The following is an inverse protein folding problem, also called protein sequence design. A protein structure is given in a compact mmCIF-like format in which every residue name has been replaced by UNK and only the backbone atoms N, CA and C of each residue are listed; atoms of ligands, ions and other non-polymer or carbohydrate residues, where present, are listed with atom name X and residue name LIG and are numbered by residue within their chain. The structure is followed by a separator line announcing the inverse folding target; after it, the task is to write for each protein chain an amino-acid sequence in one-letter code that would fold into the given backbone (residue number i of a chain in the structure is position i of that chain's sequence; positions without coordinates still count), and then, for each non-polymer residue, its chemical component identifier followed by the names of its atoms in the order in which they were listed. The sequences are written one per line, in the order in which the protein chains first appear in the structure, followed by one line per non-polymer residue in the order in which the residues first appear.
data_IF_337091453983
#
_entry.id   IF_337091453983
#
_cell.length_a   1.000
_cell.length_b   1.000
_cell.length_c   1.000
_cell.angle_alpha   90.00
_cell.angle_beta   90.00
_cell.angle_gamma   90.00
#
_symmetry.space_group_name_H-M   'P 1'
#
loop_
_entity.id
_entity.type
_entity.pdbx_description
1 polymer ?
#
# COMPACT_ATOMS: atom_id res chain seq x y z
N UNK A 1 21.87 7.03 -7.38
CA UNK A 1 21.40 6.37 -8.26
C UNK A 1 20.52 6.42 -9.37
N UNK A 2 19.37 6.81 -9.11
CA UNK A 2 17.82 7.14 -10.01
C UNK A 2 19.00 7.68 -11.36
N UNK A 3 19.45 8.77 -11.36
CA UNK A 3 20.57 9.48 -11.80
C UNK A 3 21.17 8.68 -13.17
N UNK A 4 21.74 7.32 -12.90
CA UNK A 4 22.75 6.35 -13.14
C UNK A 4 21.80 5.26 -14.00
N UNK A 5 21.09 4.90 -13.22
CA UNK A 5 19.59 3.99 -13.93
C UNK A 5 18.96 4.71 -15.63
N UNK A 6 18.63 6.23 -15.61
CA UNK A 6 18.22 7.28 -16.31
C UNK A 6 19.45 7.16 -17.70
N UNK A 7 20.92 7.48 -17.07
CA UNK A 7 21.56 8.10 -18.45
C UNK A 7 23.17 6.72 -17.71
N UNK A 8 23.04 5.73 -18.11
CA UNK A 8 23.92 4.61 -17.75
C UNK A 8 25.43 4.92 -18.09
N UNK A 9 25.67 6.17 -19.02
CA UNK A 9 26.84 6.22 -19.56
C UNK A 9 27.61 6.97 -18.03
N UNK A 10 26.77 7.64 -17.03
CA UNK A 10 27.36 8.08 -15.99
C UNK A 10 27.56 7.40 -15.02
N UNK A 11 27.93 5.51 -14.96
CA UNK A 11 28.21 4.57 -14.40
C UNK A 11 29.93 5.05 -14.86
N UNK A 12 30.53 5.40 -16.01
CA UNK A 12 31.96 5.88 -15.72
C UNK A 12 32.10 6.83 -15.25
N UNK A 13 31.54 7.65 -15.27
CA UNK A 13 32.14 9.28 -14.21
C UNK A 13 32.28 8.84 -12.78
N UNK A 14 33.90 9.02 -12.27
CA UNK A 14 34.37 9.09 -11.35
C UNK A 14 33.63 10.59 -10.20
N UNK A 15 32.21 10.74 -10.46
CA UNK A 15 32.13 11.67 -9.52
C UNK A 15 31.09 11.13 -8.95
N UNK A 16 30.84 9.94 -9.18
CA UNK A 16 29.66 9.00 -8.56
C UNK A 16 29.70 8.26 -7.42
N UNK A 17 29.64 8.16 -6.63
CA UNK A 17 30.36 7.05 -5.20
C UNK A 17 30.00 5.84 -5.61
N UNK A 18 30.77 4.43 -5.87
CA UNK A 18 30.76 3.26 -6.21
C UNK A 18 29.43 2.37 -5.73
N UNK A 19 29.42 2.82 -4.56
CA UNK A 19 27.99 2.39 -3.80
C UNK A 19 26.42 2.42 -4.59
N UNK A 20 26.75 3.79 -5.55
CA UNK A 20 25.66 4.35 -6.21
C UNK A 20 25.48 3.47 -7.22
N UNK A 21 26.21 3.27 -8.04
CA UNK A 21 26.69 2.84 -9.01
C UNK A 21 26.52 0.93 -9.13
N UNK A 22 26.76 0.50 -8.21
CA UNK A 22 26.53 -1.04 -8.07
C UNK A 22 24.79 -1.03 -7.74
N UNK A 23 24.56 -0.34 -7.24
CA UNK A 23 22.91 -0.12 -7.10
C UNK A 23 22.51 -0.22 -8.34
N UNK A 24 22.79 1.40 -8.75
CA UNK A 24 22.31 1.12 -10.35
C UNK A 24 22.64 -0.02 -11.29
N UNK A 25 23.62 -0.73 -11.55
CA UNK A 25 24.72 -1.78 -12.34
C UNK A 25 23.07 -2.98 -11.99
N UNK A 26 23.06 -3.42 -10.67
CA UNK A 26 22.32 -3.75 -10.15
C UNK A 26 20.43 -3.86 -10.66
N UNK A 27 20.22 -2.89 -10.07
CA UNK A 27 18.60 -2.60 -11.13
C UNK A 27 18.80 -2.67 -12.49
N UNK A 28 19.41 -2.11 -13.27
CA UNK A 28 19.71 -2.00 -14.59
C UNK A 28 19.65 -3.77 -14.91
N UNK A 29 20.50 -4.93 -14.25
CA UNK A 29 20.76 -6.05 -14.82
C UNK A 29 19.20 -6.46 -14.68
N UNK A 30 18.41 -6.10 -13.32
CA UNK A 30 17.37 -6.50 -13.80
C UNK A 30 15.96 -6.62 -14.37
N UNK A 31 16.14 -5.24 -15.52
CA UNK A 31 15.30 -4.93 -16.15
C UNK A 31 15.79 -5.90 -17.81
N UNK A 32 14.38 -5.74 -18.29
CA UNK A 32 14.73 -6.55 -19.89
C UNK A 32 15.78 -5.39 -20.54
N UNK A 33 16.52 -5.97 -21.16
CA UNK A 33 17.53 -5.28 -22.15
C UNK A 33 18.06 -4.45 -21.64
N UNK A 34 18.56 -4.58 -19.96
CA UNK A 34 19.35 -3.54 -18.98
C UNK A 34 19.18 -2.20 -19.14
N UNK A 35 17.68 -1.99 -19.22
CA UNK A 35 17.02 -0.72 -19.28
C UNK A 35 15.90 -0.25 -18.88
N UNK A 36 16.18 0.60 -17.60
CA UNK A 36 14.88 1.22 -16.61
C UNK A 36 13.54 1.48 -17.35
N UNK A 37 13.58 1.42 -18.76
CA UNK A 37 12.46 1.46 -20.08
C UNK A 37 11.64 0.44 -20.29
N UNK A 38 12.19 -0.63 -20.41
CA UNK A 38 11.45 -1.86 -20.18
C UNK A 38 10.53 -2.28 -19.41
N UNK A 39 9.27 -3.13 -19.90
CA UNK A 39 8.90 -3.08 -18.96
C UNK A 39 8.92 -4.32 -18.44
N UNK A 40 8.60 -4.46 -16.54
CA UNK A 40 8.65 -5.51 -15.47
C UNK A 40 7.61 -6.64 -15.59
N UNK A 41 7.97 -7.79 -14.80
CA UNK A 41 6.80 -8.12 -14.55
C UNK A 41 5.50 -7.78 -13.90
N UNK A 42 4.80 -8.46 -13.88
CA UNK A 42 3.16 -7.38 -13.30
C UNK A 42 3.31 -7.05 -12.29
N UNK A 43 4.21 -7.60 -11.54
CA UNK A 43 4.16 -7.44 -9.69
C UNK A 43 5.13 -6.66 -9.40
N UNK A 44 6.37 -6.12 -10.56
CA UNK A 44 7.14 -5.18 -10.37
C UNK A 44 8.72 -6.04 -11.07
N UNK A 45 9.90 -5.63 -10.60
CA UNK A 45 11.31 -5.62 -10.71
C UNK A 45 11.21 -6.80 -9.24
N UNK A 46 12.16 -8.12 -9.92
CA UNK A 46 12.41 -8.69 -9.03
C UNK A 46 13.28 -8.88 -8.03
N UNK A 47 14.20 -7.92 -8.11
CA UNK A 47 15.71 -7.39 -7.08
C UNK A 47 14.68 -6.79 -6.18
N UNK A 48 14.16 -5.43 -6.77
CA UNK A 48 13.21 -4.46 -6.09
C UNK A 48 12.03 -5.39 -4.93
N UNK A 49 11.57 -6.18 -5.39
CA UNK A 49 10.67 -6.83 -4.34
C UNK A 49 11.22 -7.89 -3.56
N UNK A 50 12.56 -8.56 -3.49
CA UNK A 50 13.76 -9.08 -2.95
C UNK A 50 14.14 -8.07 -1.63
N UNK A 51 14.32 -6.87 -2.54
CA UNK A 51 14.79 -6.02 -1.34
C UNK A 51 13.70 -5.19 -0.22
N UNK A 52 12.81 -5.33 -0.81
CA UNK A 52 11.13 -4.70 -0.19
C UNK A 52 11.46 -5.56 0.92
N UNK A 53 11.24 -7.19 0.13
CA UNK A 53 11.03 -7.87 1.79
C UNK A 53 11.95 -8.01 2.69
N UNK A 54 13.35 -8.08 2.30
CA UNK A 54 14.30 -7.56 3.38
C UNK A 54 14.28 -6.55 4.15
N UNK A 55 13.51 -5.18 3.65
CA UNK A 55 13.49 -4.27 4.64
C UNK A 55 12.58 -4.99 5.37
N UNK A 56 10.81 -5.16 4.99
CA UNK A 56 10.48 -5.30 6.31
C UNK A 56 10.57 -6.30 7.23
N UNK A 57 11.52 -7.63 6.52
CA UNK A 57 12.11 -8.70 7.44
C UNK A 57 12.98 -7.53 8.56
N UNK A 58 13.89 -6.83 8.27
CA UNK A 58 14.63 -6.43 9.39
C UNK A 58 13.78 -5.33 10.12
N UNK A 59 12.71 -4.44 9.50
CA UNK A 59 11.67 -3.44 10.27
C UNK A 59 11.09 -4.41 11.10
N UNK A 60 10.43 -5.86 11.10
CA UNK A 60 10.22 -6.81 11.75
C UNK A 60 10.65 -7.43 12.80
N UNK A 61 11.72 -7.69 12.70
CA UNK A 61 12.45 -8.26 14.04
C UNK A 61 13.02 -9.45 13.87
N UNK A 62 13.29 -9.75 11.92
CA UNK A 62 13.79 -11.18 11.45
C UNK A 62 12.57 -11.75 11.09
N UNK A 63 11.06 -11.22 10.98
CA UNK A 63 9.63 -11.94 10.73
C UNK A 63 10.13 -12.44 9.16
N UNK A 64 10.05 -13.56 8.54
CA UNK A 64 10.01 -13.11 7.16
C UNK A 64 9.37 -12.88 6.59
N UNK A 65 9.58 -12.20 5.15
CA UNK A 65 8.96 -11.80 4.22
C UNK A 65 9.16 -12.48 2.95
N UNK A 66 7.69 -12.97 2.30
CA UNK A 66 8.48 -13.60 0.76
C UNK A 66 8.24 -12.13 -0.04
N UNK A 67 9.50 -12.35 -1.07
CA UNK A 67 9.38 -10.98 -2.20
C UNK A 67 8.06 -11.73 -3.15
N UNK A 68 7.35 -12.94 -3.23
CA UNK A 68 6.08 -13.14 -3.97
C UNK A 68 4.51 -12.62 -3.33
N UNK A 69 4.97 -12.25 -2.49
CA UNK A 69 3.83 -11.63 -1.66
C UNK A 69 3.86 -9.83 -2.17
N UNK A 70 4.99 -9.42 -2.79
CA UNK A 70 5.34 -8.23 -2.79
C UNK A 70 4.46 -7.69 -4.02
N UNK A 71 3.57 -6.74 -4.10
CA UNK A 71 3.77 -5.87 -5.38
C UNK A 71 3.94 -4.71 -5.47
N UNK A 72 4.78 -3.97 -5.92
CA UNK A 72 5.25 -2.99 -6.63
C UNK A 72 3.92 -1.88 -7.59
N UNK A 73 3.55 -1.20 -6.81
CA UNK A 73 2.30 -0.12 -7.58
C UNK A 73 3.15 1.17 -7.82
N UNK A 74 1.80 1.90 -8.34
CA UNK A 74 1.98 3.19 -8.38
C UNK A 74 1.60 4.57 -7.35
N UNK A 75 2.51 4.07 -6.49
CA UNK A 75 2.08 4.90 -5.20
C UNK A 75 1.36 3.87 -4.73
N UNK A 76 1.03 4.38 -3.00
CA UNK A 76 -0.08 3.97 -2.48
C UNK A 76 -1.11 3.84 -2.51
N UNK A 77 -1.71 4.99 -2.88
CA UNK A 77 -3.36 5.06 -3.65
C UNK A 77 -4.02 3.98 -4.73
N UNK A 78 -2.67 3.22 -5.78
CA UNK A 78 -3.12 2.39 -6.35
C UNK A 78 -3.11 0.97 -5.99
N UNK A 79 -2.52 1.16 -5.03
CA UNK A 79 -2.40 -0.18 -3.97
C UNK A 79 -3.86 -0.34 -3.68
N UNK A 80 -4.33 0.96 -2.59
CA UNK A 80 -5.52 0.74 -2.06
C UNK A 80 -6.76 0.58 -3.06
N UNK A 81 -6.65 1.47 -4.03
CA UNK A 81 -7.67 1.32 -4.86
C UNK A 81 -7.46 -0.51 -5.13
N UNK A 82 -6.62 -1.13 -5.75
CA UNK A 82 -6.73 -2.33 -6.37
C UNK A 82 -7.85 -3.43 -5.38
N UNK A 83 -6.79 -2.97 -4.03
CA UNK A 83 -7.54 -4.26 -2.85
C UNK A 83 -9.30 -3.62 -3.29
N UNK A 84 -9.57 -2.80 -2.78
CA UNK A 84 -10.70 -2.78 -2.32
C UNK A 84 -11.69 -3.25 -3.79
N UNK A 85 -11.18 -2.72 -5.02
CA UNK A 85 -11.47 -3.39 -6.29
C UNK A 85 -12.09 -4.83 -5.98
N UNK A 86 -11.09 -5.80 -5.84
CA UNK A 86 -11.03 -7.06 -5.69
C UNK A 86 -11.64 -7.40 -4.23
N UNK A 87 -11.90 -6.56 -3.13
CA UNK A 87 -13.34 -7.08 -2.20
C UNK A 87 -14.71 -6.91 -2.21
N UNK A 88 -14.76 -5.76 -3.01
CA UNK A 88 -15.86 -4.89 -3.29
C UNK A 88 -17.39 -5.75 -3.94
N UNK A 89 -18.13 -6.27 -3.17
CA UNK A 89 -18.76 -7.09 -4.08
C UNK A 89 -20.42 -6.62 -3.25
N UNK A 90 -21.50 -7.89 -3.74
CA UNK A 90 -22.60 -7.63 -3.31
C UNK A 90 -23.85 -6.55 -3.43
N UNK A 91 -24.91 -6.36 -3.15
CA UNK A 91 -25.90 -5.90 -3.61
C UNK A 91 -26.87 -5.71 -2.62
N UNK A 92 -27.28 -4.22 -1.80
CA UNK A 92 -28.24 -4.10 -0.93
C UNK A 92 -27.76 -4.75 0.53
N UNK A 93 -28.60 -5.40 0.98
CA UNK A 93 -27.91 -6.12 2.35
C UNK A 93 -26.38 -6.95 2.61
N UNK A 94 -26.41 -7.16 1.42
CA UNK A 94 -25.00 -8.12 1.08
C UNK A 94 -24.30 -7.15 0.81
N UNK A 95 -24.03 -5.95 -0.24
CA UNK A 95 -23.33 -5.03 -0.27
C UNK A 95 -21.67 -5.11 0.62
N UNK A 96 -20.86 -4.74 0.35
CA UNK A 96 -19.31 -4.84 1.11
C UNK A 96 -19.47 -3.56 1.69
N UNK A 97 -19.18 -3.82 3.03
CA UNK A 97 -19.20 -2.54 3.85
C UNK A 97 -17.59 -2.45 4.18
N UNK A 98 -17.30 -1.34 4.44
CA UNK A 98 -15.63 -0.83 4.68
C UNK A 98 -15.62 -0.10 6.18
N UNK A 99 -14.66 -0.30 6.92
CA UNK A 99 -14.74 0.24 7.96
C UNK A 99 -13.90 1.41 7.85
N UNK A 100 -13.77 2.87 8.25
CA UNK A 100 -13.34 3.40 7.93
C UNK A 100 -12.76 4.75 9.18
N UNK A 101 -11.65 4.99 9.66
CA UNK A 101 -11.80 6.13 10.47
C UNK A 101 -12.40 7.25 10.27
N UNK A 102 -12.47 8.07 11.34
CA UNK A 102 -12.90 9.16 11.37
C UNK A 102 -12.64 10.43 12.53
N UNK A 103 -11.77 11.45 12.29
CA UNK A 103 -11.50 11.67 10.83
C UNK A 103 -10.68 10.91 9.94
N UNK A 104 -10.46 11.23 8.42
CA UNK A 104 -9.96 10.34 7.54
C UNK A 104 -9.02 10.70 6.28
N UNK A 105 -7.93 10.33 6.28
CA UNK A 105 -7.69 10.49 4.45
C UNK A 105 -8.13 10.58 3.67
N UNK A 106 -8.91 11.83 2.79
CA UNK A 106 -10.18 11.65 2.03
C UNK A 106 -10.36 10.27 0.76
N UNK A 107 -8.76 10.17 0.53
CA UNK A 107 -9.07 8.55 -0.61
C UNK A 107 -10.08 7.79 -0.15
N UNK A 108 -10.02 7.57 0.74
CA UNK A 108 -10.64 6.30 1.53
C UNK A 108 -12.37 6.50 1.25
N UNK A 109 -13.18 7.61 1.48
CA UNK A 109 -14.40 7.99 1.30
C UNK A 109 -14.37 7.96 -0.52
N UNK A 110 -13.51 8.36 -1.00
CA UNK A 110 -13.72 8.24 -2.60
C UNK A 110 -13.57 7.30 -2.88
N UNK A 111 -12.89 6.41 -2.70
CA UNK A 111 -12.50 5.46 -3.93
C UNK A 111 -14.13 4.35 -3.47
N UNK A 112 -14.76 4.64 -1.89
CA UNK A 112 -16.07 3.76 -1.11
C UNK A 112 -16.86 4.63 -2.20
N UNK A 113 -16.63 5.75 -2.80
CA UNK A 113 -18.13 6.11 -3.50
C UNK A 113 -17.67 5.88 -5.33
N UNK A 114 -16.61 5.83 -5.71
CA UNK A 114 -16.00 5.13 -7.13
C UNK A 114 -16.71 3.79 -7.33
N UNK A 115 -16.92 3.00 -6.59
CA UNK A 115 -17.28 1.44 -6.18
C UNK A 115 -18.04 1.25 -5.74
N UNK A 116 -19.15 2.05 -5.54
CA UNK A 116 -20.38 2.00 -4.90
C UNK A 116 -20.16 0.95 -3.71
N UNK A 117 -19.37 1.49 -2.60
CA UNK A 117 -19.48 0.24 -1.42
C UNK A 117 -19.78 1.07 -0.21
N UNK A 118 -20.31 0.42 0.71
CA UNK A 118 -21.00 1.38 1.87
C UNK A 118 -19.95 1.61 2.65
N UNK A 119 -20.12 2.61 3.19
CA UNK A 119 -19.09 3.44 4.30
C UNK A 119 -19.51 2.84 5.60
N UNK A 120 -18.40 2.65 5.98
CA UNK A 120 -18.95 2.41 7.79
C UNK A 120 -17.77 3.53 8.24
N UNK A 121 -18.34 4.32 9.32
CA UNK A 121 -17.69 4.84 10.01
C UNK A 121 -17.34 4.19 11.28
N UNK A 122 -15.80 4.58 11.78
CA UNK A 122 -15.91 4.39 13.06
C UNK A 122 -14.99 5.67 13.69
N UNK A 123 -15.12 6.21 15.27
CA UNK A 123 -14.66 7.22 15.43
C UNK A 123 -13.33 7.07 16.37
N UNK A 124 -12.62 7.71 16.07
CA UNK A 124 -11.41 7.83 16.91
C UNK A 124 -11.39 8.69 18.12
N UNK A 125 -10.59 8.08 19.02
CA UNK A 125 -10.78 8.94 20.36
C UNK A 125 -10.53 10.16 21.05
N UNK A 126 -10.82 11.21 20.23
CA UNK A 126 -9.82 12.75 20.43
C UNK A 126 -9.17 12.66 22.19
N UNK A 127 -9.77 12.93 22.81
CA UNK A 127 -9.36 12.74 23.79
C UNK A 127 -8.69 11.71 24.38
N UNK A 128 -8.46 10.70 23.63
CA UNK A 128 -7.30 9.48 24.01
C UNK A 128 -6.17 9.51 22.94
N UNK A 129 -5.93 10.96 22.21
CA UNK A 129 -4.82 10.83 21.48
C UNK A 129 -4.92 10.15 20.09
N UNK A 130 -6.67 10.39 19.68
CA UNK A 130 -6.98 9.90 18.30
C UNK A 130 -6.97 8.10 18.28
N UNK A 131 -6.44 7.82 19.35
CA UNK A 131 -6.40 6.19 19.64
C UNK A 131 -7.75 5.76 19.14
N UNK A 132 -7.68 3.76 18.70
CA UNK A 132 -8.62 3.42 18.07
C UNK A 132 -9.34 2.73 19.22
N UNK A 133 -10.39 3.01 19.65
CA UNK A 133 -11.21 2.41 20.65
C UNK A 133 -11.92 1.14 19.75
N UNK A 134 -11.75 -0.28 20.57
CA UNK A 134 -12.67 -1.89 20.34
C UNK A 134 -13.80 -1.65 20.27
N UNK A 135 -14.56 -0.75 21.47
CA UNK A 135 -15.57 -0.61 21.82
C UNK A 135 -16.78 -0.10 20.61
N UNK A 136 -16.28 1.08 20.20
CA UNK A 136 -16.66 1.95 19.13
C UNK A 136 -16.57 1.31 17.88
N UNK A 137 -15.21 0.57 17.48
CA UNK A 137 -15.15 -0.09 16.44
C UNK A 137 -16.68 -1.29 16.88
N UNK A 138 -16.95 -2.27 17.87
CA UNK A 138 -17.73 -3.16 17.74
C UNK A 138 -19.12 -2.48 17.36
N UNK A 139 -19.47 -1.51 17.72
CA UNK A 139 -20.63 -0.84 18.34
C UNK A 139 -20.70 -0.40 16.49
N UNK A 140 -19.87 -0.15 15.51
CA UNK A 140 -19.96 0.11 14.78
C UNK A 140 -20.29 -0.74 13.24
N UNK A 141 -19.70 -1.94 13.60
CA UNK A 141 -19.54 -2.84 12.95
C UNK A 141 -20.81 -3.85 13.12
N UNK A 142 -21.66 -3.93 14.25
CA UNK A 142 -22.89 -4.13 15.05
C UNK A 142 -23.69 -3.55 13.91
N UNK A 143 -24.20 -2.13 13.93
CA UNK A 143 -24.42 -0.97 13.12
C UNK A 143 -24.69 -1.26 11.41
N UNK A 144 -23.68 -1.63 11.21
CA UNK A 144 -23.38 -1.76 9.89
C UNK A 144 -24.25 -3.14 9.49
N UNK A 145 -23.89 -4.26 10.16
CA UNK A 145 -24.59 -5.53 10.15
C UNK A 145 -25.91 -5.69 9.71
N UNK A 146 -26.71 -4.40 9.98
CA UNK A 146 -28.28 -4.08 9.79
C UNK A 146 -27.96 -3.67 8.40
N UNK A 147 -27.34 -3.23 7.23
CA UNK A 147 -27.49 -2.54 6.20
C UNK A 147 -27.15 -3.31 4.95
N UNK A 148 -25.78 -3.35 5.21
CA UNK A 148 -24.49 -4.28 4.34
C UNK A 148 -23.41 -5.38 5.15
N UNK A 149 -22.93 -5.92 4.76
CA UNK A 149 -22.03 -6.80 4.86
C UNK A 149 -20.25 -6.31 5.18
N UNK A 150 -20.21 -6.13 6.48
CA UNK A 150 -18.94 -5.68 6.55
C UNK A 150 -17.89 -6.36 6.39
N UNK A 151 -17.06 -6.25 5.67
CA UNK A 151 -15.71 -6.72 5.20
C UNK A 151 -14.25 -6.97 5.75
N UNK A 152 -13.88 -5.12 5.46
CA UNK A 152 -12.92 -4.74 5.16
C UNK A 152 -12.85 -3.32 6.22
N UNK A 153 -11.56 -3.59 6.99
CA UNK A 153 -11.39 -2.55 8.20
C UNK A 153 -9.97 -1.69 7.73
N UNK A 154 -9.54 -0.51 7.30
CA UNK A 154 -8.98 0.06 6.98
C UNK A 154 -8.36 0.72 8.35
N UNK A 155 -6.88 0.76 8.79
CA UNK A 155 -6.21 1.70 9.59
C UNK A 155 -5.33 2.40 9.01
N UNK A 156 -5.05 3.67 9.81
CA UNK A 156 -3.94 4.42 9.03
C UNK A 156 -3.43 4.57 10.25
N UNK A 157 -1.76 4.21 9.92
CA UNK A 157 -1.09 4.69 11.24
C UNK A 157 0.40 4.88 10.25
N UNK A 158 1.44 5.75 10.70
CA UNK A 158 0.40 7.01 11.94
C UNK A 158 -0.39 7.47 10.70
N UNK A 159 -1.37 8.19 11.84
CA UNK A 159 -2.32 8.98 11.58
C UNK A 159 -2.40 10.37 10.08
N UNK A 160 -3.18 10.29 9.46
CA UNK A 160 -3.78 11.21 8.49
C UNK A 160 -5.19 11.51 8.68
N UNK A 161 -5.82 12.94 8.88
CA UNK A 161 -4.95 14.06 9.54
C UNK A 161 -4.55 14.38 11.11
N UNK A 162 -4.58 13.33 11.95
CA UNK A 162 -4.80 13.09 13.44
C UNK A 162 -3.28 12.45 13.73
#
# INVERSE_FOLDING_TARGET
VTALCLYPELLNDNKFPEDAKEKARRILQACGGHSAGAYSASQGIEVIRQDVAKYIEKRDGGITANPDNIYLSTGASDSIMTMLKLLVSGQGKSRTGVLIPIPQYPLYSAALAELDAEQVNYYLDEENCWALDIKELRRSLEEARKYCKPKVLCIINPGNPT
#
